data_IF_139248734354
#
_entry.id   IF_139248734354
#
_cell.length_a   1.000
_cell.length_b   1.000
_cell.length_c   1.000
_cell.angle_alpha   90.00
_cell.angle_beta   90.00
_cell.angle_gamma   90.00
#
_symmetry.space_group_name_H-M   'P 1'
#
loop_
_entity.id
_entity.type
_entity.pdbx_description
1 polymer ?
#
# COMPACT_ATOMS: atom_id res chain seq x y z
N UNK A 1 9.92 -22.24 -26.38
CA UNK A 1 9.84 -21.77 -25.11
C UNK A 1 9.08 -20.45 -24.25
N UNK A 2 7.84 -20.22 -24.63
CA UNK A 2 6.52 -18.86 -24.37
C UNK A 2 8.01 -18.22 -23.62
N UNK A 3 8.26 -16.53 -23.73
CA UNK A 3 8.78 -15.93 -22.62
C UNK A 3 7.43 -15.61 -21.96
N UNK A 4 7.80 -15.70 -20.65
CA UNK A 4 7.15 -15.16 -19.90
C UNK A 4 7.12 -13.89 -19.62
N UNK A 5 6.29 -12.92 -20.70
CA UNK A 5 6.43 -11.38 -20.28
C UNK A 5 6.39 -11.13 -18.94
N UNK A 6 7.10 -10.80 -18.17
CA UNK A 6 7.26 -10.17 -16.88
C UNK A 6 6.44 -8.61 -16.69
N UNK A 7 4.80 -8.97 -16.69
CA UNK A 7 4.19 -7.86 -16.40
C UNK A 7 5.07 -6.73 -15.27
N UNK A 8 4.76 -5.77 -16.50
CA UNK A 8 5.83 -4.74 -15.49
C UNK A 8 4.91 -4.45 -14.01
N UNK A 9 5.81 -4.36 -12.79
CA UNK A 9 5.29 -4.01 -11.35
C UNK A 9 4.21 -2.52 -11.50
N UNK A 10 3.40 -2.87 -11.10
CA UNK A 10 2.78 -1.61 -11.07
C UNK A 10 2.80 -0.61 -10.42
N UNK A 11 2.46 0.93 -10.58
CA UNK A 11 3.28 2.20 -10.16
C UNK A 11 3.02 1.79 -8.55
N UNK A 12 1.97 1.57 -7.63
CA UNK A 12 1.82 1.47 -6.29
C UNK A 12 3.22 0.32 -5.48
N UNK A 13 3.15 -0.82 -6.47
CA UNK A 13 4.03 -1.95 -5.75
C UNK A 13 5.65 -0.98 -6.35
N UNK A 14 5.61 -0.07 -7.11
CA UNK A 14 6.60 0.58 -7.05
C UNK A 14 7.56 1.59 -6.25
N UNK A 15 6.67 2.01 -5.69
CA UNK A 15 6.39 3.03 -4.64
C UNK A 15 6.82 2.63 -3.24
N UNK A 16 6.12 1.32 -2.72
CA UNK A 16 6.10 0.21 -1.94
C UNK A 16 7.35 0.01 -1.91
N UNK A 17 8.24 -0.69 -2.92
CA UNK A 17 9.02 -0.87 -2.76
C UNK A 17 10.62 -0.14 -2.51
N UNK A 18 10.61 1.08 -3.78
CA UNK A 18 11.47 2.33 -3.32
C UNK A 18 10.90 2.88 -1.59
N UNK A 19 10.15 2.66 -1.52
CA UNK A 19 9.54 3.20 0.16
C UNK A 19 11.00 2.47 1.10
N UNK A 20 10.21 0.98 1.20
CA UNK A 20 10.77 0.17 1.70
C UNK A 20 10.94 0.31 3.14
N UNK A 21 11.76 0.07 3.76
CA UNK A 21 12.00 0.73 5.19
C UNK A 21 12.04 1.72 5.81
N UNK A 22 11.97 2.71 4.97
CA UNK A 22 11.38 4.07 5.43
C UNK A 22 10.10 4.19 5.20
N UNK A 23 9.48 3.58 5.13
CA UNK A 23 8.01 3.62 4.54
C UNK A 23 7.01 3.91 6.49
N UNK A 24 8.16 3.00 7.55
CA UNK A 24 7.44 3.66 8.96
C UNK A 24 7.69 4.93 8.99
N UNK A 25 8.74 5.42 8.82
CA UNK A 25 8.95 7.09 8.76
C UNK A 25 8.61 7.81 8.13
N UNK A 26 7.35 7.73 7.38
CA UNK A 26 6.11 8.02 6.69
C UNK A 26 5.21 8.70 7.66
N UNK A 27 4.66 9.61 7.27
CA UNK A 27 3.12 10.37 7.72
C UNK A 27 2.12 9.45 6.77
N UNK A 28 0.78 8.96 7.37
CA UNK A 28 0.33 8.36 6.80
C UNK A 28 -0.45 8.92 6.22
N UNK A 29 -1.59 10.18 6.00
CA UNK A 29 -1.74 10.82 5.29
C UNK A 29 -0.83 11.02 4.02
N UNK A 30 0.50 11.52 4.26
CA UNK A 30 1.21 11.79 3.08
C UNK A 30 1.37 10.29 2.27
N UNK A 31 1.84 8.88 3.09
CA UNK A 31 1.59 7.87 1.98
C UNK A 31 0.38 7.79 1.59
N UNK A 32 -0.52 8.33 1.87
CA UNK A 32 -1.77 8.31 0.39
C UNK A 32 -1.62 9.07 -0.45
N UNK A 33 -1.39 10.61 -0.03
CA UNK A 33 -1.27 11.29 -1.05
C UNK A 33 -0.48 10.69 -2.41
N UNK A 34 1.28 10.30 -1.92
CA UNK A 34 2.12 9.42 -2.67
C UNK A 34 1.03 8.30 -3.66
N UNK A 35 0.55 7.66 -2.74
CA UNK A 35 -0.46 6.67 -3.85
C UNK A 35 -1.54 7.09 -4.86
N UNK A 36 -2.03 8.34 -4.36
CA UNK A 36 -3.17 8.83 -5.42
C UNK A 36 -2.35 9.11 -6.49
N UNK A 37 -1.06 10.42 -6.22
CA UNK A 37 -0.09 10.99 -7.24
C UNK A 37 0.54 9.49 -8.50
N UNK A 38 0.68 8.34 -7.58
CA UNK A 38 1.32 7.24 -8.85
C UNK A 38 0.05 6.67 -9.71
N UNK A 39 -1.10 6.99 -8.87
CA UNK A 39 -1.94 6.56 -10.09
C UNK A 39 -3.08 7.75 -10.29
N UNK A 40 -2.74 8.58 -10.91
CA UNK A 40 -3.95 9.72 -11.34
C UNK A 40 -5.18 8.99 -11.87
N UNK A 41 -4.97 8.09 -13.00
CA UNK A 41 -6.04 7.81 -13.90
C UNK A 41 -7.31 6.68 -12.65
N UNK A 42 -6.76 6.11 -11.40
CA UNK A 42 -7.84 5.79 -10.56
C UNK A 42 -8.23 6.58 -9.87
N UNK A 43 -9.52 5.92 -8.84
CA UNK A 43 -10.51 6.28 -7.81
C UNK A 43 -9.14 7.28 -6.63
N UNK A 44 -9.59 7.76 -5.96
CA UNK A 44 -8.75 8.26 -5.29
C UNK A 44 -9.31 6.87 -4.04
N UNK A 45 -7.95 6.70 -3.56
CA UNK A 45 -7.94 5.51 -2.22
C UNK A 45 -9.26 6.11 -1.19
N UNK A 46 -10.01 4.94 -1.23
CA UNK A 46 -11.46 4.98 -0.19
C UNK A 46 -12.07 5.24 -0.61
N UNK A 47 -12.65 6.19 -2.11
CA UNK A 47 -13.64 6.74 -2.67
C UNK A 47 -14.09 5.58 -3.29
N UNK A 48 -13.93 4.55 -3.36
CA UNK A 48 -14.99 2.99 -3.62
C UNK A 48 -15.79 1.96 -2.84
N UNK A 49 -16.74 1.58 -3.10
CA UNK A 49 -16.84 0.74 -2.81
C UNK A 49 -16.29 -1.02 -2.96
N UNK A 50 -15.50 -0.65 -4.02
CA UNK A 50 -14.93 -1.94 -4.75
C UNK A 50 -13.39 -2.07 -3.75
N UNK A 51 -13.31 -2.32 -2.73
CA UNK A 51 -12.08 -2.94 -2.24
C UNK A 51 -11.05 -3.85 -2.89
N UNK A 52 -11.50 -4.24 -4.17
CA UNK A 52 -10.85 -5.31 -5.09
C UNK A 52 -9.82 -4.16 -5.88
N UNK A 53 -10.37 -3.10 -5.95
CA UNK A 53 -9.28 -2.14 -7.15
C UNK A 53 -8.61 -1.08 -5.77
N UNK A 54 -8.21 -1.18 -4.90
CA UNK A 54 -7.45 -0.67 -3.87
C UNK A 54 -6.06 -1.16 -3.76
N UNK A 55 -5.00 -0.30 -3.86
CA UNK A 55 -3.63 -0.14 -4.20
C UNK A 55 -2.83 -0.80 -2.95
N UNK A 56 -3.56 -0.77 -1.91
CA UNK A 56 -2.72 -1.51 -0.91
C UNK A 56 -4.56 -1.82 -0.03
N UNK A 57 -3.76 -2.79 1.09
CA UNK A 57 -4.91 -3.19 2.06
C UNK A 57 -4.39 -2.37 3.61
N UNK A 58 -4.93 -1.05 3.75
CA UNK A 58 -5.00 -0.75 5.28
C UNK A 58 -5.41 -2.06 6.11
N UNK A 59 -4.71 -2.34 7.45
CA UNK A 59 -4.79 -3.34 8.39
C UNK A 59 -4.22 -2.91 9.66
N UNK A 60 -5.24 -3.05 10.87
CA UNK A 60 -4.61 -2.66 12.21
C UNK A 60 -3.54 -3.07 12.56
N UNK A 61 -2.60 -2.40 13.39
CA UNK A 61 -1.38 -3.55 13.99
C UNK A 61 -2.08 -4.09 15.06
N UNK A 62 -1.51 -5.27 15.14
CA UNK A 62 -2.32 -5.56 16.06
C UNK A 62 -1.67 -5.72 17.82
N UNK A 63 -0.74 -5.12 17.81
CA UNK A 63 -0.11 -4.22 18.53
C UNK A 63 -0.62 -2.73 19.23
N UNK A 64 -0.86 -2.57 20.83
CA UNK A 64 -1.00 -1.21 21.10
C UNK A 64 -0.03 -0.32 20.61
N UNK A 65 -0.46 0.75 20.06
CA UNK A 65 0.66 1.68 19.29
C UNK A 65 0.05 3.03 19.53
N UNK A 66 0.70 3.82 19.81
CA UNK A 66 0.79 5.33 19.64
C UNK A 66 1.85 6.16 18.68
N UNK A 67 1.88 6.99 18.01
CA UNK A 67 0.90 7.94 17.86
C UNK A 67 -1.07 7.04 16.55
N UNK A 68 -1.71 7.97 16.76
CA UNK A 68 -2.49 7.28 15.70
C UNK A 68 -1.96 7.97 14.14
N UNK A 69 -2.67 7.25 13.44
CA UNK A 69 -2.24 7.12 12.16
C UNK A 69 -0.74 7.23 12.19
N UNK A 70 0.05 6.07 12.96
CA UNK A 70 1.52 5.88 12.03
C UNK A 70 1.61 4.18 11.52
N UNK A 71 2.27 4.14 10.44
CA UNK A 71 2.59 2.99 9.83
C UNK A 71 3.89 2.60 10.40
N UNK A 72 3.30 1.03 10.71
CA UNK A 72 4.30 0.30 11.61
C UNK A 72 5.40 -0.58 10.12
N UNK A 73 4.69 -1.14 9.40
CA UNK A 73 5.11 -1.60 7.63
C UNK A 73 4.37 -2.23 7.07
N UNK A 74 4.78 -2.94 6.00
CA UNK A 74 3.98 -3.60 4.94
C UNK A 74 4.44 -5.21 5.01
N UNK A 75 3.48 -5.73 4.43
CA UNK A 75 3.06 -7.20 4.71
C UNK A 75 3.25 -7.71 3.31
N UNK A 76 3.87 -8.47 2.27
CA UNK A 76 3.54 -8.71 1.33
C UNK A 76 2.72 -9.67 1.34
N UNK A 77 1.60 -9.53 0.37
CA UNK A 77 0.76 -10.93 0.23
C UNK A 77 1.52 -12.08 -0.13
N UNK A 78 1.11 -13.58 0.37
CA UNK A 78 1.28 -14.74 -0.44
C UNK A 78 0.67 -15.07 -1.57
N UNK A 79 -0.31 -14.04 -1.82
CA UNK A 79 -1.27 -13.90 -3.81
C UNK A 79 -0.32 -13.22 -4.29
N UNK A 80 0.59 -13.05 -5.41
CA UNK A 80 1.10 -12.07 -6.03
C UNK A 80 -0.47 -11.21 -6.35
N UNK A 81 -1.55 -12.06 -6.93
CA UNK A 81 -2.63 -10.91 -7.67
C UNK A 81 -3.13 -10.28 -6.49
N UNK A 82 -2.86 -10.97 -4.71
CA UNK A 82 -3.34 -9.52 -4.08
C UNK A 82 -2.75 -8.59 -3.64
N UNK A 83 -3.33 -7.49 -3.14
CA UNK A 83 -2.23 -5.95 -3.26
C UNK A 83 -1.85 -6.52 -1.61
N UNK A 84 -0.39 -5.48 -1.40
CA UNK A 84 0.01 -6.01 -0.01
C UNK A 84 -0.82 -5.18 0.94
N UNK A 85 -0.07 -5.41 2.58
CA UNK A 85 -0.66 -4.74 3.30
C UNK A 85 -0.13 -3.88 4.15
N UNK A 86 -0.04 -2.98 4.35
CA UNK A 86 -0.13 -1.69 5.18
C UNK A 86 -0.27 -1.90 6.77
N UNK A 87 0.37 -2.12 7.28
CA UNK A 87 -0.38 -2.12 8.79
C UNK A 87 0.04 -0.58 9.51
N UNK A 88 -1.19 0.12 10.39
CA UNK A 88 -1.57 1.44 11.04
C UNK A 88 -1.97 0.86 12.33
N UNK A 89 -1.10 2.24 12.81
CA UNK A 89 -2.37 2.30 14.71
C UNK A 89 -3.27 3.50 13.87
N UNK A 90 -4.39 3.15 13.82
CA UNK A 90 -5.83 3.92 13.71
C UNK A 90 -5.81 4.72 14.86
N UNK A 91 -5.89 4.32 15.74
CA UNK A 91 -6.25 4.68 17.22
C UNK A 91 -4.77 5.49 18.04
#
# INVERSE_FOLDING_TARGET
MHPVERESQSAPARLIAQLGDRLPYINFYRFCQLLEQNQPDKPVTGSTWQVRHEPVRFRPHPGMGFPASEIKGIEQSEHSHLPPTVRITFM
#
